data_IF_313950845506
#
_entry.id   IF_313950845506
#
_cell.length_a   1.000
_cell.length_b   1.000
_cell.length_c   1.000
_cell.angle_alpha   90.00
_cell.angle_beta   90.00
_cell.angle_gamma   90.00
#
_symmetry.space_group_name_H-M   'P 1'
#
loop_
_entity.id
_entity.type
_entity.pdbx_description
1 polymer ?
#
# COMPACT_ATOMS: atom_id res chain seq x y z
N UNK A 1 -34.18 -11.31 -15.05
CA UNK A 1 -32.66 -11.82 -15.70
C UNK A 1 -31.75 -11.33 -14.63
N UNK A 2 -31.66 -12.09 -13.75
CA UNK A 2 -30.96 -11.73 -12.89
C UNK A 2 -29.28 -11.61 -12.80
N UNK A 3 -28.39 -10.61 -12.96
CA UNK A 3 -27.44 -10.65 -13.12
C UNK A 3 -26.56 -9.10 -12.43
N UNK A 4 -26.80 -8.66 -11.64
CA UNK A 4 -26.22 -8.13 -10.38
C UNK A 4 -24.74 -8.58 -9.99
N UNK A 5 -23.61 -8.56 -10.36
CA UNK A 5 -22.06 -9.04 -10.02
C UNK A 5 -21.44 -7.93 -9.16
N UNK A 6 -22.44 -8.06 -8.16
CA UNK A 6 -21.66 -7.25 -7.01
C UNK A 6 -20.30 -8.15 -6.45
N UNK A 7 -18.97 -7.91 -6.93
CA UNK A 7 -17.52 -8.07 -6.74
C UNK A 7 -17.66 -7.67 -5.48
N UNK A 8 -17.99 -6.86 -4.51
CA UNK A 8 -17.43 -6.85 -3.01
C UNK A 8 -16.25 -7.12 -2.42
N UNK A 9 -15.35 -7.73 -3.40
CA UNK A 9 -14.52 -8.05 -2.66
C UNK A 9 -13.41 -7.33 -1.82
N UNK A 10 -13.25 -7.31 -0.70
CA UNK A 10 -12.26 -6.52 0.63
C UNK A 10 -11.17 -7.12 -0.12
N UNK A 11 -10.65 -6.61 -1.33
CA UNK A 11 -9.53 -6.79 -1.46
C UNK A 11 -8.50 -6.33 -1.07
N UNK A 12 -6.71 -6.86 -0.67
CA UNK A 12 -6.10 -6.56 0.46
C UNK A 12 -4.49 -5.58 -0.60
N UNK A 13 -4.32 -4.91 -1.06
CA UNK A 13 -3.41 -4.06 -1.51
C UNK A 13 -1.87 -4.16 -0.71
N UNK A 14 -0.96 -4.66 -1.21
CA UNK A 14 0.31 -4.96 -0.73
C UNK A 14 0.92 -3.56 -1.41
N UNK A 15 1.29 -2.22 -0.34
CA UNK A 15 1.68 -1.08 -0.84
C UNK A 15 3.06 -1.19 -0.74
N UNK A 16 4.06 -0.79 -1.35
CA UNK A 16 5.81 -0.80 -1.25
C UNK A 16 6.00 0.35 -1.03
N UNK A 17 6.42 1.29 -0.32
CA UNK A 17 6.31 3.01 0.07
C UNK A 17 8.06 2.73 -0.06
N UNK A 18 8.77 2.23 -0.28
CA UNK A 18 10.16 2.40 -0.48
C UNK A 18 10.54 3.43 -1.42
N UNK A 19 12.23 4.13 -1.88
CA UNK A 19 12.30 4.33 -3.13
C UNK A 19 12.33 3.37 -3.92
N UNK A 20 12.03 3.86 -5.62
CA UNK A 20 12.31 2.96 -6.26
C UNK A 20 13.64 2.23 -6.58
N UNK A 21 14.56 2.69 -6.03
CA UNK A 21 15.82 2.01 -5.98
C UNK A 21 16.12 0.86 -5.33
N UNK A 22 15.72 1.35 -4.37
CA UNK A 22 15.22 -0.23 -3.31
C UNK A 22 14.22 -1.58 -3.84
N UNK A 23 12.50 -0.46 -4.18
CA UNK A 23 11.94 -1.29 -5.04
C UNK A 23 12.37 -2.08 -6.48
N UNK A 24 13.16 -1.46 -6.75
CA UNK A 24 14.15 -2.14 -8.26
C UNK A 24 14.68 -3.06 -8.57
N UNK A 25 15.29 -3.00 -7.06
CA UNK A 25 16.71 -4.17 -6.41
C UNK A 25 16.05 -5.23 -5.98
N UNK A 26 15.42 -4.96 -5.01
CA UNK A 26 14.44 -6.08 -4.48
C UNK A 26 12.69 -6.07 -4.65
N UNK A 27 12.45 -6.30 -6.03
CA UNK A 27 10.85 -6.06 -6.11
C UNK A 27 10.21 -7.40 -5.12
N UNK A 28 9.13 -6.83 -4.55
CA UNK A 28 7.82 -7.36 -4.15
C UNK A 28 6.80 -7.52 -4.88
N UNK A 29 6.85 -8.89 -5.36
CA UNK A 29 5.91 -9.39 -6.29
C UNK A 29 4.54 -9.19 -6.05
N UNK A 30 3.73 -8.54 -6.82
CA UNK A 30 2.30 -8.19 -7.09
C UNK A 30 2.29 -6.84 -5.96
N UNK A 31 3.33 -6.19 -5.39
CA UNK A 31 2.86 -4.84 -4.42
C UNK A 31 2.96 -3.96 -5.51
N UNK A 32 1.90 -3.22 -4.93
CA UNK A 32 2.10 -1.31 -6.29
C UNK A 32 2.82 -1.07 -5.40
N UNK A 33 3.91 -0.46 -5.93
CA UNK A 33 5.36 0.20 -5.00
C UNK A 33 4.64 1.94 -5.24
N UNK A 34 4.72 2.37 -4.42
CA UNK A 34 4.31 4.23 -4.44
C UNK A 34 5.43 4.35 -3.22
N UNK A 35 6.55 5.00 -3.31
CA UNK A 35 7.27 5.45 -2.34
C UNK A 35 6.61 6.18 -1.60
N UNK A 36 6.86 6.78 -0.53
CA UNK A 36 6.19 7.29 0.49
C UNK A 36 6.19 9.06 -0.05
N UNK A 37 7.25 9.62 -0.92
CA UNK A 37 7.15 10.59 -1.35
C UNK A 37 5.78 10.80 -2.00
N UNK A 38 5.91 9.99 -3.06
CA UNK A 38 4.92 10.13 -3.71
C UNK A 38 3.51 9.74 -3.43
N UNK A 39 3.61 8.87 -2.28
CA UNK A 39 1.97 8.45 -1.52
C UNK A 39 1.09 9.62 -0.87
N UNK A 40 1.91 10.48 -0.68
CA UNK A 40 1.48 11.78 -0.25
C UNK A 40 0.46 12.35 -1.37
N UNK A 41 0.64 12.27 -2.59
CA UNK A 41 -0.07 13.14 -3.61
C UNK A 41 -0.50 12.38 -4.49
N UNK A 42 -0.68 10.82 -4.37
CA UNK A 42 -1.31 9.78 -5.59
C UNK A 42 -1.68 8.65 -4.33
N UNK A 43 -2.13 8.88 -3.38
CA UNK A 43 -2.75 8.00 -2.63
C UNK A 43 -4.02 7.39 -3.22
N UNK A 44 -4.82 8.14 -3.86
CA UNK A 44 -6.25 7.87 -4.83
C UNK A 44 -6.02 6.82 -5.36
N UNK A 45 -4.86 6.81 -6.50
CA UNK A 45 -4.41 5.56 -7.01
C UNK A 45 -4.65 4.13 -6.72
N UNK A 46 -5.16 3.71 -5.21
CA UNK A 46 -5.06 2.57 -4.28
C UNK A 46 -6.32 2.13 -4.24
N UNK A 47 -6.50 1.23 -5.04
CA UNK A 47 -7.93 0.61 -5.74
C UNK A 47 -8.71 -0.30 -4.48
N UNK A 48 -7.93 0.41 -3.82
CA UNK A 48 -8.66 -0.55 -2.29
C UNK A 48 -8.24 0.52 -0.99
N UNK A 49 -9.41 0.45 -0.02
CA UNK A 49 -9.19 0.92 1.19
C UNK A 49 -8.57 0.24 2.28
N UNK A 50 -8.03 -1.10 1.84
CA UNK A 50 -7.15 -2.24 2.79
C UNK A 50 -6.07 -2.61 2.07
N UNK A 51 -4.85 -2.11 3.21
CA UNK A 51 -3.43 -2.29 3.07
C UNK A 51 -2.47 -3.35 4.07
N UNK A 52 -1.27 -3.73 2.95
CA UNK A 52 -0.27 -4.17 3.99
C UNK A 52 0.57 -3.31 3.22
N UNK A 53 1.89 -2.64 4.55
CA UNK A 53 2.67 -1.42 4.30
C UNK A 53 3.96 -2.44 4.08
N UNK A 54 4.20 -2.37 3.03
CA UNK A 54 5.85 -3.05 2.84
C UNK A 54 6.71 -1.53 2.79
N UNK A 55 7.92 -1.24 3.91
CA UNK A 55 8.82 -0.80 4.08
C UNK A 55 10.31 -1.17 4.42
N UNK A 56 11.50 0.09 3.95
CA UNK A 56 12.57 -0.52 4.14
C UNK A 56 13.39 -0.74 6.07
N UNK A 57 12.18 0.21 6.84
CA UNK A 57 13.10 0.68 7.82
C UNK A 57 11.13 0.99 8.92
N UNK A 58 11.43 0.84 10.44
CA UNK A 58 10.52 1.07 10.75
C UNK A 58 9.99 2.79 10.96
N UNK A 59 11.19 3.57 10.89
CA UNK A 59 10.33 4.64 10.36
C UNK A 59 9.51 5.02 9.27
N UNK A 60 9.94 4.88 8.37
CA UNK A 60 9.43 4.55 6.65
C UNK A 60 7.84 4.25 7.07
N UNK A 61 7.78 2.83 7.89
CA UNK A 61 6.45 2.03 8.10
C UNK A 61 5.63 2.87 8.89
N UNK A 62 5.91 3.37 10.85
CA UNK A 62 5.30 4.48 11.29
C UNK A 62 4.85 5.83 10.33
N UNK A 63 5.40 6.31 9.75
CA UNK A 63 5.25 7.83 8.72
C UNK A 63 4.02 6.98 8.01
N UNK A 64 4.33 6.15 6.87
CA UNK A 64 3.26 5.65 6.11
C UNK A 64 2.04 5.10 6.70
N UNK A 65 1.77 4.21 7.88
CA UNK A 65 0.64 3.80 8.44
C UNK A 65 0.32 4.97 9.29
N UNK A 66 0.41 6.20 9.36
CA UNK A 66 -0.01 7.31 9.96
C UNK A 66 -0.93 7.78 9.18
N UNK A 67 -0.28 8.07 7.96
CA UNK A 67 -0.72 9.06 6.93
C UNK A 67 -1.90 8.17 6.38
N UNK A 68 -1.36 7.06 6.39
CA UNK A 68 -2.97 6.34 5.13
C UNK A 68 -3.86 5.84 6.05
N UNK A 69 -3.69 5.93 8.11
CA UNK A 69 -4.66 5.81 8.76
C UNK A 69 -5.64 7.33 8.72
N UNK A 70 -4.44 8.66 8.78
CA UNK A 70 -5.25 9.48 8.63
C UNK A 70 -6.24 10.20 6.99
N UNK A 71 -6.21 8.90 5.95
CA UNK A 71 -6.56 9.52 4.81
C UNK A 71 -7.74 8.41 4.91
N UNK A 72 -8.10 7.29 5.87
CA UNK A 72 -9.11 6.70 5.63
C UNK A 72 -8.71 5.30 5.12
N UNK A 73 -8.09 5.05 5.17
CA UNK A 73 -7.40 3.63 4.55
C UNK A 73 -7.16 2.48 6.24
N UNK A 74 -7.89 1.55 5.79
CA UNK A 74 -7.19 0.06 6.91
C UNK A 74 -6.32 -0.14 6.63
N UNK A 75 -4.86 0.09 8.06
CA UNK A 75 -3.89 -0.72 7.75
C UNK A 75 -3.88 -2.01 8.31
N UNK A 76 -4.20 -3.14 7.33
CA UNK A 76 -4.05 -4.73 8.33
C UNK A 76 -2.85 -5.10 8.46
N UNK A 77 -1.64 -4.82 7.87
CA UNK A 77 -0.46 -5.38 8.38
C UNK A 77 0.63 -4.64 7.87
N UNK A 78 1.97 -4.53 8.06
CA UNK A 78 2.95 -4.57 7.44
C UNK A 78 4.01 -5.68 7.59
N UNK A 79 5.27 -5.37 6.41
CA UNK A 79 6.03 -6.28 6.49
C UNK A 79 7.37 -4.66 6.19
N UNK A 80 8.63 -5.47 7.03
CA UNK A 80 9.89 -4.98 6.91
C UNK A 80 11.01 -5.76 5.74
N UNK A 81 11.17 -5.00 5.05
CA UNK A 81 12.41 -5.87 3.95
C UNK A 81 13.50 -4.50 4.12
N UNK A 82 14.60 -5.50 3.71
CA UNK A 82 15.83 -4.70 3.33
C UNK A 82 16.21 -5.02 2.01
#
# INVERSE_FOLDING_TARGET
MDGVNVNSGNHIVYLDVRDYQDASHNPVQGAFNLPYAYLKRHHDQISSCQVVVVASDPVLKNLSIRFLKGHGFKVVGYQLIK
#
